data_IF_322341974287
#
_entry.id   IF_322341974287
#
_cell.length_a   1.000
_cell.length_b   1.000
_cell.length_c   1.000
_cell.angle_alpha   90.00
_cell.angle_beta   90.00
_cell.angle_gamma   90.00
#
_symmetry.space_group_name_H-M   'P 1'
#
loop_
_entity.id
_entity.type
_entity.pdbx_description
1 polymer ?
#
# COMPACT_ATOMS: atom_id res chain seq x y z
N UNK A 1 -24.66 16.58 3.70
CA UNK A 1 -23.81 15.34 2.94
C UNK A 1 -24.04 16.09 1.14
N UNK A 2 -22.63 16.09 0.86
CA UNK A 2 -22.83 16.10 -0.82
C UNK A 2 -23.19 15.27 -1.69
N UNK A 3 -24.58 15.78 -2.30
CA UNK A 3 -24.76 14.80 -3.47
C UNK A 3 -24.17 14.04 -4.49
N UNK A 4 -23.51 13.59 -4.16
CA UNK A 4 -23.13 12.80 -5.49
C UNK A 4 -23.57 13.21 -7.40
N UNK A 5 -22.76 13.62 -7.94
CA UNK A 5 -23.94 13.73 -9.55
C UNK A 5 -24.38 12.29 -9.88
N UNK A 6 -25.20 12.25 -10.89
CA UNK A 6 -25.85 10.97 -11.38
C UNK A 6 -24.60 10.12 -12.23
N UNK A 7 -24.24 8.87 -11.75
CA UNK A 7 -23.52 7.87 -12.46
C UNK A 7 -23.12 8.03 -13.81
N UNK A 8 -24.15 8.53 -14.26
CA UNK A 8 -24.08 8.15 -16.19
C UNK A 8 -22.93 9.41 -16.74
N UNK A 9 -23.11 10.97 -15.51
CA UNK A 9 -22.23 12.03 -15.73
C UNK A 9 -20.90 11.98 -15.55
N UNK A 10 -20.90 10.99 -14.49
CA UNK A 10 -19.15 10.35 -13.90
C UNK A 10 -18.68 9.23 -15.46
N UNK A 11 -19.65 8.88 -15.43
CA UNK A 11 -19.17 7.34 -16.78
C UNK A 11 -18.69 8.27 -17.92
N UNK A 12 -19.88 9.06 -18.25
CA UNK A 12 -19.26 9.90 -19.71
C UNK A 12 -17.74 10.68 -19.44
N UNK A 13 -17.61 11.20 -18.93
CA UNK A 13 -17.06 11.91 -18.14
C UNK A 13 -15.60 11.14 -18.30
N UNK A 14 -15.47 10.18 -17.20
CA UNK A 14 -14.11 8.92 -17.61
C UNK A 14 -13.65 8.96 -18.76
N UNK A 15 -14.68 8.33 -19.45
CA UNK A 15 -14.76 7.64 -21.09
C UNK A 15 -13.74 9.15 -22.08
N UNK A 16 -14.61 10.11 -21.68
CA UNK A 16 -13.77 11.61 -22.53
C UNK A 16 -12.69 11.27 -21.65
N UNK A 17 -12.11 11.37 -20.98
CA UNK A 17 -10.91 12.07 -20.25
C UNK A 17 -10.44 10.73 -20.63
N UNK A 18 -10.37 9.23 -20.84
CA UNK A 18 -9.78 8.00 -20.88
C UNK A 18 -9.05 8.23 -22.73
N UNK A 19 -10.12 8.49 -23.19
CA UNK A 19 -10.08 8.55 -24.70
C UNK A 19 -9.21 9.86 -25.70
N UNK A 20 -9.36 10.74 -24.59
CA UNK A 20 -9.10 12.38 -25.09
C UNK A 20 -9.69 12.81 -26.21
N UNK A 21 -10.92 12.36 -26.23
CA UNK A 21 -11.59 12.78 -27.32
C UNK A 21 -13.30 12.22 -27.26
N UNK A 22 -14.33 13.50 -27.64
CA UNK A 22 -16.18 13.26 -27.28
C UNK A 22 -16.20 12.28 -28.30
N UNK A 23 -16.23 12.24 -29.33
CA UNK A 23 -16.68 11.92 -30.17
C UNK A 23 -16.23 10.09 -30.33
N UNK A 24 -15.43 9.83 -29.90
CA UNK A 24 -14.84 8.48 -28.95
C UNK A 24 -15.39 7.82 -27.92
N UNK A 25 -15.66 9.10 -27.34
CA UNK A 25 -16.33 8.44 -25.90
C UNK A 25 -18.15 8.03 -26.29
N UNK A 26 -18.81 9.07 -27.41
CA UNK A 26 -19.89 9.28 -27.69
C UNK A 26 -19.87 7.66 -27.97
N UNK A 27 -19.07 7.17 -29.46
CA UNK A 27 -18.69 6.17 -30.09
C UNK A 27 -19.06 4.81 -28.99
N UNK A 28 -18.02 4.76 -28.00
CA UNK A 28 -17.90 4.02 -26.88
C UNK A 28 -18.89 3.77 -26.15
N UNK A 29 -19.89 4.72 -25.93
CA UNK A 29 -20.94 4.79 -24.55
C UNK A 29 -22.13 4.64 -25.28
N UNK A 30 -22.07 4.46 -27.24
CA UNK A 30 -23.31 4.57 -27.80
C UNK A 30 -24.44 5.32 -28.12
N UNK A 31 -23.87 6.77 -27.55
CA UNK A 31 -24.46 8.06 -27.62
C UNK A 31 -24.21 8.75 -28.59
N UNK A 32 -24.82 9.73 -28.84
CA UNK A 32 -24.49 11.14 -29.69
C UNK A 32 -23.25 12.16 -29.07
N UNK A 33 -22.62 12.51 -29.63
CA UNK A 33 -21.79 13.72 -29.29
C UNK A 33 -22.20 14.73 -28.92
N UNK A 34 -23.28 15.45 -29.49
CA UNK A 34 -24.53 16.38 -28.26
C UNK A 34 -24.57 15.97 -26.79
N UNK A 35 -25.16 14.59 -26.85
CA UNK A 35 -25.53 14.10 -25.41
C UNK A 35 -24.29 14.28 -24.44
N UNK A 36 -22.87 13.38 -25.03
CA UNK A 36 -21.70 13.77 -24.10
C UNK A 36 -21.19 15.48 -23.61
N UNK A 37 -21.47 16.27 -24.66
CA UNK A 37 -21.13 17.73 -24.50
C UNK A 37 -22.22 18.05 -23.42
N UNK A 38 -23.55 17.56 -23.47
CA UNK A 38 -24.53 18.51 -22.43
C UNK A 38 -24.28 17.33 -21.20
N UNK A 39 -23.90 16.09 -21.01
CA UNK A 39 -23.37 15.56 -19.78
C UNK A 39 -22.24 16.18 -19.09
N UNK A 40 -21.46 16.30 -19.75
CA UNK A 40 -19.87 16.91 -19.02
C UNK A 40 -20.19 18.44 -19.14
N UNK A 41 -21.10 19.12 -19.58
CA UNK A 41 -21.56 20.50 -18.65
C UNK A 41 -22.38 20.30 -17.56
N UNK A 42 -23.45 19.74 -17.80
CA UNK A 42 -24.37 18.84 -16.17
C UNK A 42 -23.59 18.32 -15.11
N UNK A 43 -21.97 18.14 -15.23
CA UNK A 43 -21.18 17.48 -14.44
C UNK A 43 -20.54 18.72 -14.24
N UNK A 44 -19.82 19.67 -14.72
CA UNK A 44 -18.91 20.59 -14.61
C UNK A 44 -20.05 22.10 -13.69
N UNK A 45 -21.59 22.33 -13.99
CA UNK A 45 -22.52 22.37 -13.36
C UNK A 45 -22.61 22.17 -11.82
N UNK A 46 -22.53 20.93 -11.81
CA UNK A 46 -22.75 19.81 -10.56
C UNK A 46 -21.82 20.15 -9.62
N UNK A 47 -20.19 20.26 -10.31
CA UNK A 47 -18.90 20.52 -9.68
C UNK A 47 -18.31 21.99 -9.48
N UNK A 48 -19.14 22.86 -10.16
CA UNK A 48 -18.46 24.50 -10.11
C UNK A 48 -17.49 24.40 -10.60
N UNK A 49 -17.28 23.82 -11.30
CA UNK A 49 -15.58 24.24 -12.03
C UNK A 49 -15.47 23.87 -13.29
N UNK A 50 -14.62 24.05 -14.11
CA UNK A 50 -14.92 23.76 -15.28
C UNK A 50 -13.82 22.48 -15.51
N UNK A 51 -13.57 21.21 -16.04
CA UNK A 51 -13.19 20.11 -15.81
C UNK A 51 -12.07 19.76 -17.48
N UNK A 52 -12.65 20.03 -18.08
CA UNK A 52 -12.26 19.71 -19.92
C UNK A 52 -12.08 21.94 -20.30
N UNK A 53 -10.58 21.59 -20.67
CA UNK A 53 -10.27 22.86 -21.33
C UNK A 53 -10.55 22.58 -23.11
N UNK A 54 -11.45 23.28 -23.25
CA UNK A 54 -11.92 22.78 -25.22
C UNK A 54 -11.21 23.99 -25.99
N UNK A 55 -10.16 25.15 -25.23
CA UNK A 55 -9.43 25.74 -26.32
C UNK A 55 -8.29 25.18 -26.51
N UNK A 56 -7.91 24.21 -26.32
CA UNK A 56 -6.94 23.35 -27.26
C UNK A 56 -7.48 22.27 -28.22
N UNK A 57 -6.49 22.03 -28.68
CA UNK A 57 -6.44 20.96 -29.56
C UNK A 57 -5.57 19.95 -29.76
N UNK A 58 -5.70 18.65 -29.68
CA UNK A 58 -6.75 17.95 -28.95
C UNK A 58 -7.56 18.89 -27.23
N UNK A 59 -8.51 18.90 -26.59
CA UNK A 59 -9.02 19.23 -25.62
C UNK A 59 -8.02 18.03 -24.72
N UNK A 60 -8.42 18.66 -23.57
CA UNK A 60 -7.36 19.00 -21.97
C UNK A 60 -7.98 18.84 -20.87
N UNK A 61 -7.56 18.17 -20.10
CA UNK A 61 -8.14 18.01 -18.63
C UNK A 61 -7.49 19.39 -18.18
N UNK A 62 -8.54 19.66 -17.09
CA UNK A 62 -7.76 20.85 -16.51
C UNK A 62 -7.52 20.25 -15.07
N UNK A 63 -6.45 21.02 -13.88
CA UNK A 63 -5.77 20.51 -12.84
C UNK A 63 -7.35 19.77 -12.03
N UNK A 64 -8.71 20.38 -11.76
CA UNK A 64 -9.77 19.66 -11.41
C UNK A 64 -10.42 18.36 -11.92
N UNK A 65 -10.19 18.58 -13.16
CA UNK A 65 -10.56 17.82 -13.80
C UNK A 65 -9.73 16.31 -13.88
N UNK A 66 -8.48 16.56 -13.54
CA UNK A 66 -7.60 15.50 -13.86
C UNK A 66 -7.57 14.99 -12.59
N UNK A 67 -8.08 15.81 -11.17
CA UNK A 67 -8.38 15.60 -9.99
C UNK A 67 -9.86 14.03 -9.89
N UNK A 68 -10.31 14.79 -10.44
CA UNK A 68 -11.91 14.30 -10.39
C UNK A 68 -11.45 12.76 -11.45
N UNK A 69 -11.24 12.96 -12.59
CA UNK A 69 -10.86 11.85 -13.35
C UNK A 69 -10.13 10.26 -13.19
N UNK A 70 -9.38 10.78 -11.84
CA UNK A 70 -7.96 9.85 -11.34
C UNK A 70 -9.51 9.01 -10.35
N UNK A 71 -10.03 9.97 -9.58
CA UNK A 71 -11.38 9.08 -8.27
C UNK A 71 -12.34 8.86 -9.08
N UNK A 72 -12.82 8.93 -10.13
CA UNK A 72 -13.98 8.40 -10.25
C UNK A 72 -13.34 7.03 -10.97
N UNK A 73 -12.27 6.84 -12.00
CA UNK A 73 -11.64 6.01 -12.69
C UNK A 73 -11.17 4.71 -11.19
N UNK A 74 -10.71 5.54 -10.17
CA UNK A 74 -10.13 4.24 -9.32
C UNK A 74 -11.72 3.81 -8.57
N UNK A 75 -12.53 4.59 -8.05
CA UNK A 75 -14.45 4.28 -7.91
C UNK A 75 -14.73 3.42 -8.63
N UNK A 76 -15.09 4.17 -10.46
CA UNK A 76 -15.90 2.72 -11.52
C UNK A 76 -14.74 1.02 -11.23
N UNK A 77 -13.32 1.05 -11.34
CA UNK A 77 -12.56 -0.36 -10.74
C UNK A 77 -13.12 -0.75 -9.51
N UNK A 78 -13.83 0.10 -8.95
CA UNK A 78 -13.72 -0.77 -7.36
C UNK A 78 -15.58 -1.25 -7.35
N UNK A 79 -16.21 -0.36 -8.55
CA UNK A 79 -17.32 -1.30 -8.37
C UNK A 79 -17.39 -2.51 -8.87
N UNK A 80 -16.70 -2.42 -10.12
CA UNK A 80 -16.30 -2.95 -11.19
C UNK A 80 -15.65 -4.14 -10.94
N UNK A 81 -14.72 -4.32 -10.14
CA UNK A 81 -14.40 -5.37 -9.35
C UNK A 81 -15.02 -6.34 -8.22
N UNK A 82 -16.13 -5.49 -7.66
CA UNK A 82 -17.02 -5.79 -6.86
C UNK A 82 -17.77 -6.51 -7.14
N UNK A 83 -18.63 -5.97 -8.53
CA UNK A 83 -19.59 -6.87 -9.53
C UNK A 83 -19.21 -8.05 -9.78
N UNK A 84 -17.99 -8.47 -10.19
CA UNK A 84 -17.14 -9.55 -10.75
C UNK A 84 -16.91 -10.39 -9.69
N UNK A 85 -16.38 -10.13 -8.64
CA UNK A 85 -16.28 -10.71 -7.15
C UNK A 85 -17.94 -11.53 -6.72
N UNK A 86 -18.87 -10.53 -6.87
CA UNK A 86 -20.24 -11.43 -7.00
C UNK A 86 -20.69 -12.54 -7.52
N UNK A 87 -20.16 -11.76 -8.79
CA UNK A 87 -20.59 -13.20 -9.69
C UNK A 87 -20.01 -14.17 -9.86
N UNK A 88 -18.78 -14.60 -9.45
CA UNK A 88 -17.89 -15.07 -8.95
C UNK A 88 -17.46 -16.27 -7.85
N UNK A 89 -18.58 -15.40 -6.92
CA UNK A 89 -18.71 -15.97 -5.59
C UNK A 89 -19.64 -16.93 -5.17
N UNK A 90 -20.49 -16.98 -6.48
CA UNK A 90 -21.62 -18.26 -6.14
C UNK A 90 -20.63 -19.71 -5.94
N UNK A 91 -20.49 -20.19 -4.73
CA UNK A 91 -19.97 -21.40 -4.41
C UNK A 91 -18.67 -21.45 -4.01
N UNK A 92 -17.65 -20.17 -3.73
CA UNK A 92 -16.19 -20.32 -3.49
C UNK A 92 -15.74 -19.36 -2.08
N UNK A 93 -16.95 -18.13 -1.78
CA UNK A 93 -16.55 -17.55 -0.55
C UNK A 93 -16.27 -18.26 -0.03
N UNK A 94 -16.62 -19.85 0.89
CA UNK A 94 -15.81 -20.27 1.79
C UNK A 94 -14.76 -20.57 1.89
N UNK A 95 -13.85 -20.73 0.84
CA UNK A 95 -12.61 -21.01 0.00
C UNK A 95 -12.00 -19.92 0.08
N UNK A 96 -11.94 -19.06 -0.04
CA UNK A 96 -11.38 -17.48 -0.24
C UNK A 96 -11.40 -16.39 0.76
N UNK A 97 -9.88 -15.92 0.82
CA UNK A 97 -10.26 -14.90 1.84
C UNK A 97 -9.50 -14.03 1.09
N UNK A 98 -9.87 -12.26 1.60
CA UNK A 98 -8.88 -11.62 1.27
C UNK A 98 -8.08 -10.43 2.48
N UNK A 99 -7.07 -10.08 1.83
CA UNK A 99 -6.25 -9.81 3.03
C UNK A 99 -5.60 -8.37 2.74
N UNK A 100 -5.78 -7.15 3.23
CA UNK A 100 -5.00 -6.18 3.34
C UNK A 100 -4.19 -5.89 3.79
N UNK A 101 -2.78 -5.70 3.31
CA UNK A 101 -1.80 -5.18 4.10
C UNK A 101 -0.44 -4.09 3.23
N UNK A 102 -0.01 -3.45 3.54
CA UNK A 102 0.99 -2.72 3.23
C UNK A 102 2.15 -3.52 2.24
N UNK A 103 2.54 -3.21 0.56
CA UNK A 103 3.27 -3.43 0.12
C UNK A 103 4.74 -4.48 0.28
N UNK A 104 5.59 -3.41 1.37
CA UNK A 104 6.61 -3.83 1.87
C UNK A 104 6.12 -5.41 2.69
N UNK A 105 5.18 -5.39 3.10
CA UNK A 105 4.95 -6.24 4.43
C UNK A 105 4.30 -7.42 3.52
N UNK A 106 3.51 -7.13 2.68
CA UNK A 106 2.99 -7.98 1.48
C UNK A 106 4.34 -8.99 1.35
N UNK A 107 5.03 -7.85 0.22
CA UNK A 107 6.12 -8.55 -0.64
C UNK A 107 7.20 -9.64 0.25
N UNK A 108 7.51 -8.98 1.24
CA UNK A 108 8.65 -9.81 2.67
C UNK A 108 8.33 -10.32 3.62
N UNK A 109 7.07 -10.39 3.64
CA UNK A 109 6.99 -11.06 5.12
C UNK A 109 5.91 -12.01 4.89
N UNK A 110 4.38 -11.40 4.02
CA UNK A 110 3.64 -12.40 4.17
C UNK A 110 3.58 -14.00 2.64
N UNK A 111 3.98 -12.96 1.45
CA UNK A 111 4.13 -13.74 0.14
C UNK A 111 5.43 -15.07 0.47
N UNK A 112 6.33 -14.75 0.67
CA UNK A 112 7.61 -15.70 1.37
C UNK A 112 6.39 -16.70 1.95
N UNK A 113 5.47 -16.48 2.89
CA UNK A 113 5.02 -17.81 4.04
C UNK A 113 4.14 -18.40 3.53
N UNK A 114 3.05 -18.03 2.78
CA UNK A 114 2.55 -18.50 1.65
C UNK A 114 2.31 -19.30 1.34
N UNK A 115 2.76 -20.31 0.84
CA UNK A 115 3.48 -21.38 0.11
C UNK A 115 3.06 -22.51 1.69
N UNK A 116 3.71 -22.37 2.73
CA UNK A 116 3.24 -22.99 3.43
C UNK A 116 1.45 -23.09 4.38
N UNK A 117 1.26 -22.27 4.05
CA UNK A 117 -0.47 -22.14 4.07
C UNK A 117 -0.85 -22.84 3.66
N UNK A 118 -0.99 -22.51 2.03
CA UNK A 118 -1.81 -23.27 0.84
C UNK A 118 -1.34 -24.83 1.06
N UNK A 119 -0.09 -25.45 1.50
CA UNK A 119 0.39 -26.54 1.64
C UNK A 119 -0.50 -27.43 2.72
N UNK A 120 -0.73 -26.80 3.92
CA UNK A 120 -1.34 -26.80 5.31
C UNK A 120 -3.01 -26.77 4.66
N UNK A 121 -3.41 -26.15 4.02
CA UNK A 121 -4.81 -25.91 3.57
C UNK A 121 -5.48 -25.63 1.82
N UNK A 122 -5.46 -27.30 1.68
CA UNK A 122 -5.61 -27.07 -0.03
C UNK A 122 -6.60 -26.80 0.06
N UNK A 123 -6.88 -25.88 -0.81
CA UNK A 123 -8.63 -25.16 -1.64
C UNK A 123 -8.91 -24.33 -1.10
N UNK A 124 -8.03 -24.04 -0.33
CA UNK A 124 -8.08 -22.03 0.28
C UNK A 124 -7.10 -21.74 -0.49
N UNK A 125 -7.90 -20.26 -1.14
CA UNK A 125 -7.04 -19.25 -1.49
C UNK A 125 -7.20 -17.82 -0.83
N UNK A 126 -5.96 -16.91 -1.07
CA UNK A 126 -5.40 -15.56 -0.35
C UNK A 126 -5.25 -14.78 -1.81
N UNK A 127 -6.43 -13.87 -1.70
CA UNK A 127 -6.47 -12.35 -1.97
C UNK A 127 -5.63 -11.47 -1.28
N UNK A 128 -4.42 -11.04 -1.91
CA UNK A 128 -3.64 -10.52 -1.03
C UNK A 128 -4.24 -8.61 -1.66
N UNK A 129 -4.25 -7.66 -1.59
CA UNK A 129 -4.64 -6.34 -1.60
C UNK A 129 -4.24 -5.20 -0.82
N UNK A 130 -3.27 -4.58 -2.06
CA UNK A 130 -2.52 -3.90 -1.24
C UNK A 130 -3.02 -2.27 -1.65
N UNK A 131 -3.75 -1.75 -0.81
CA UNK A 131 -4.02 -0.19 -0.18
C UNK A 131 -2.76 0.64 -0.64
N UNK A 132 -3.31 2.34 -1.39
CA UNK A 132 -2.48 3.10 -1.51
C UNK A 132 -1.85 3.58 -0.42
N UNK A 133 -2.31 3.66 0.69
CA UNK A 133 -2.59 4.46 2.10
C UNK A 133 -2.21 2.94 3.30
N UNK A 134 -2.11 4.10 4.38
CA UNK A 134 -1.94 3.05 5.39
C UNK A 134 -3.53 2.84 6.31
N UNK A 135 -3.45 1.75 6.45
CA UNK A 135 -4.53 0.73 7.07
C UNK A 135 -4.58 1.11 8.13
N UNK A 136 -5.34 2.77 8.52
CA UNK A 136 -6.04 2.82 9.71
C UNK A 136 -7.28 2.67 9.71
N UNK A 137 -8.11 1.87 9.24
CA UNK A 137 -9.46 1.01 9.29
C UNK A 137 -9.08 0.29 8.35
N UNK A 138 -10.53 -1.01 8.30
CA UNK A 138 -10.20 -2.53 7.95
C UNK A 138 -10.56 -1.79 6.28
N UNK A 139 -9.85 -2.39 5.67
CA UNK A 139 -10.15 -2.05 3.97
C UNK A 139 -11.59 -2.38 2.90
N UNK A 140 -11.71 -1.58 2.58
CA UNK A 140 -13.39 -2.37 1.85
C UNK A 140 -12.97 -3.74 1.48
N UNK A 141 -13.80 -4.25 1.62
CA UNK A 141 -13.83 -5.80 0.82
C UNK A 141 -12.87 -6.85 1.24
N UNK A 142 -11.92 -6.56 2.55
CA UNK A 142 -11.02 -7.17 3.38
C UNK A 142 -11.43 -8.28 4.59
N UNK A 143 -11.61 -9.20 4.60
CA UNK A 143 -11.51 -10.13 5.75
C UNK A 143 -10.84 -9.97 6.42
N UNK A 144 -9.33 -9.64 6.43
CA UNK A 144 -8.84 -8.91 7.92
C UNK A 144 -7.55 -8.07 6.96
N UNK A 145 -7.15 -7.39 7.96
CA UNK A 145 -5.81 -6.52 7.40
C UNK A 145 -4.97 -6.67 8.18
N UNK A 146 -3.84 -6.67 7.38
CA UNK A 146 -2.49 -6.96 8.44
C UNK A 146 -1.80 -5.61 8.57
N UNK A 147 -1.73 -4.96 10.13
CA UNK A 147 -1.58 -3.16 10.21
C UNK A 147 0.00 -3.14 11.19
N UNK A 148 0.63 -2.01 11.04
CA UNK A 148 1.54 -1.83 11.95
C UNK A 148 1.04 -0.44 13.04
N UNK A 149 1.29 -0.69 14.22
CA UNK A 149 0.83 0.40 15.08
C UNK A 149 0.41 0.20 16.66
N UNK A 150 -0.25 0.55 17.68
CA UNK A 150 -0.12 0.32 19.15
C UNK A 150 -1.46 -0.47 19.45
N UNK A 151 -1.97 -1.18 18.34
CA UNK A 151 -3.08 -2.17 18.64
C UNK A 151 -4.39 -1.36 19.61
N UNK A 152 -4.70 -0.31 19.02
CA UNK A 152 -5.49 0.57 19.49
C UNK A 152 -6.76 0.93 18.75
N UNK A 153 -7.23 -0.17 17.44
CA UNK A 153 -8.45 -0.33 16.93
C UNK A 153 -9.48 -1.08 17.61
N UNK A 154 -10.64 -0.52 16.79
CA UNK A 154 -11.84 -0.83 17.80
C UNK A 154 -12.90 -1.53 16.47
N UNK A 155 -12.14 -1.77 15.37
CA UNK A 155 -13.18 -1.68 14.13
C UNK A 155 -13.27 -3.48 13.74
N UNK A 156 -12.64 -4.35 14.71
CA UNK A 156 -12.30 -5.50 14.58
C UNK A 156 -11.84 -6.39 15.93
N UNK A 157 -11.72 -8.04 15.83
CA UNK A 157 -10.94 -8.57 16.33
C UNK A 157 -9.58 -8.66 16.44
N UNK A 158 -8.65 -8.21 17.25
CA UNK A 158 -7.25 -7.56 16.55
C UNK A 158 -6.01 -9.01 17.57
N UNK A 159 -5.70 -9.89 16.89
CA UNK A 159 -4.68 -10.46 17.26
C UNK A 159 -3.06 -10.02 16.60
N UNK A 160 -2.28 -9.64 18.19
CA UNK A 160 -0.73 -9.12 17.77
C UNK A 160 -0.11 -10.23 17.18
N UNK A 161 0.30 -9.51 16.25
CA UNK A 161 1.59 -10.78 15.65
C UNK A 161 3.08 -11.27 15.98
N UNK A 162 3.73 -9.49 16.29
CA UNK A 162 5.21 -9.12 16.60
C UNK A 162 5.32 -7.90 16.71
N UNK A 163 6.48 -8.09 17.56
CA UNK A 163 7.28 -6.96 18.30
C UNK A 163 7.50 -5.75 16.70
N UNK A 164 7.62 -5.00 16.43
CA UNK A 164 8.64 -3.98 15.22
C UNK A 164 9.85 -3.26 15.91
N UNK A 165 11.01 -4.02 15.03
CA UNK A 165 12.39 -2.87 15.40
C UNK A 165 12.71 -2.39 14.12
N UNK A 166 13.42 -1.12 14.14
CA UNK A 166 14.04 -0.59 12.74
C UNK A 166 15.62 -0.60 12.93
N UNK A 167 16.52 -1.58 11.70
CA UNK A 167 18.08 -1.06 11.63
C UNK A 167 18.37 -0.35 10.51
N UNK A 168 18.99 0.41 10.87
CA UNK A 168 19.66 0.65 9.58
C UNK A 168 20.71 -0.33 8.99
N UNK A 169 20.45 -0.72 7.43
CA UNK A 169 21.04 -2.06 7.00
C UNK A 169 21.64 -1.59 5.28
N UNK A 170 21.78 -2.25 5.11
CA UNK A 170 22.74 -2.09 4.02
C UNK A 170 23.75 -3.04 3.04
N UNK A 171 23.55 -3.29 1.60
CA UNK A 171 25.24 -4.21 1.29
C UNK A 171 26.28 -4.47 2.54
N UNK A 172 26.63 -5.96 2.63
CA UNK A 172 27.60 -5.64 3.64
C UNK A 172 28.99 -5.26 2.99
N UNK A 173 29.46 -5.31 2.01
CA UNK A 173 30.68 -4.29 1.43
C UNK A 173 30.31 -2.65 1.33
N UNK A 174 29.14 -2.42 1.22
CA UNK A 174 28.96 -0.36 1.80
C UNK A 174 29.14 -0.44 3.43
N UNK A 175 28.23 -1.27 4.00
CA UNK A 175 28.62 -1.23 5.73
C UNK A 175 30.02 -1.46 6.02
N UNK A 176 30.82 -2.71 5.43
CA UNK A 176 32.29 -2.53 6.25
C UNK A 176 33.03 -1.57 5.09
N UNK A 177 32.72 -0.85 4.13
CA UNK A 177 33.63 0.17 3.99
C UNK A 177 33.63 1.22 4.82
N UNK A 178 32.10 1.70 5.53
CA UNK A 178 31.61 2.59 5.63
C UNK A 178 32.16 2.80 7.36
N UNK A 179 32.43 1.51 7.95
CA UNK A 179 33.08 1.10 9.28
C UNK A 179 34.48 1.23 9.29
N UNK A 180 35.22 0.69 8.52
CA UNK A 180 36.43 0.73 7.95
C UNK A 180 37.08 2.67 7.78
N UNK A 181 36.47 3.25 7.45
CA UNK A 181 36.55 4.73 7.27
C UNK A 181 36.53 5.47 8.10
N UNK A 182 36.13 4.62 9.19
CA UNK A 182 35.35 5.75 10.29
C UNK A 182 34.45 6.23 10.32
N UNK A 183 33.52 6.34 9.26
CA UNK A 183 32.25 7.16 9.17
C UNK A 183 31.14 6.83 10.13
N UNK A 184 30.71 8.14 11.02
CA UNK A 184 28.89 7.95 11.55
C UNK A 184 28.05 7.37 10.31
N UNK A 185 26.46 6.85 10.84
CA UNK A 185 25.53 7.27 10.35
C UNK A 185 25.01 8.35 9.67
N UNK A 186 25.44 9.48 10.29
CA UNK A 186 25.32 10.55 9.88
C UNK A 186 26.17 11.47 8.07
N UNK A 187 26.98 10.50 8.32
CA UNK A 187 28.00 10.93 6.94
C UNK A 187 27.34 9.23 5.78
N UNK A 188 26.56 8.38 6.12
CA UNK A 188 26.22 7.34 4.70
C UNK A 188 25.58 7.67 3.97
N UNK A 189 25.68 7.90 2.76
CA UNK A 189 24.31 7.58 2.04
C UNK A 189 22.69 6.78 2.09
N UNK A 190 22.13 7.66 2.37
CA UNK A 190 20.82 7.58 2.88
C UNK A 190 19.33 7.49 2.20
N UNK A 191 18.75 5.98 2.06
CA UNK A 191 17.79 5.53 1.59
C UNK A 191 16.47 6.03 2.31
N UNK A 192 15.44 6.99 1.78
CA UNK A 192 14.25 7.00 2.02
C UNK A 192 13.11 6.70 1.85
N UNK A 193 12.16 6.35 2.24
CA UNK A 193 10.81 5.98 1.56
C UNK A 193 9.88 7.22 2.36
N UNK A 194 9.39 7.16 0.96
CA UNK A 194 8.06 8.88 0.81
C UNK A 194 7.05 8.08 1.71
N UNK A 195 6.71 8.94 2.70
CA UNK A 195 5.17 8.71 3.54
C UNK A 195 4.13 10.17 2.99
N UNK A 196 3.15 9.25 2.29
CA UNK A 196 1.93 10.01 2.28
C UNK A 196 1.78 11.02 3.48
N UNK A 197 1.37 10.22 4.50
CA UNK A 197 0.98 10.91 5.68
C UNK A 197 1.55 9.86 6.81
N UNK A 198 2.55 10.73 7.25
CA UNK A 198 3.22 10.66 8.42
C UNK A 198 2.67 10.36 9.79
N UNK A 199 1.63 9.92 10.12
CA UNK A 199 1.21 8.90 11.32
C UNK A 199 1.94 7.84 12.14
N UNK A 200 2.31 6.87 11.17
CA UNK A 200 2.97 5.47 12.17
C UNK A 200 4.10 5.34 11.24
N UNK A 201 4.87 5.72 10.80
CA UNK A 201 5.99 5.19 10.01
C UNK A 201 6.99 6.21 10.47
N UNK A 202 8.16 5.77 11.09
CA UNK A 202 9.21 6.18 11.58
C UNK A 202 10.17 6.45 10.13
N UNK A 203 10.59 7.95 9.69
CA UNK A 203 11.72 8.16 8.93
C UNK A 203 13.23 8.09 9.71
N UNK A 204 13.95 8.50 8.48
CA UNK A 204 15.40 8.73 9.15
C UNK A 204 15.86 9.90 10.42
N UNK A 205 15.11 10.69 10.01
CA UNK A 205 14.72 12.58 11.41
C UNK A 205 14.48 11.71 12.47
N UNK A 206 13.02 10.98 12.58
CA UNK A 206 12.76 10.47 13.74
C UNK A 206 13.96 9.05 14.77
N UNK A 207 14.46 8.69 13.44
CA UNK A 207 15.47 7.49 14.11
C UNK A 207 16.80 8.46 14.47
N UNK A 208 17.10 9.24 13.87
CA UNK A 208 18.41 10.16 14.34
C UNK A 208 18.08 10.82 15.97
N UNK A 209 16.66 11.53 15.56
CA UNK A 209 16.67 12.35 17.31
C UNK A 209 16.35 11.23 18.49
N UNK A 210 15.81 9.98 18.36
CA UNK A 210 15.34 9.05 19.01
C UNK A 210 17.10 8.82 19.62
N UNK A 211 17.64 8.64 18.31
CA UNK A 211 19.15 8.08 18.96
C UNK A 211 20.20 8.59 19.22
N UNK A 212 19.46 10.09 19.35
CA UNK A 212 20.57 11.38 19.64
C UNK A 212 21.68 11.37 18.73
N UNK A 213 21.76 11.28 17.66
CA UNK A 213 22.87 10.91 16.72
C UNK A 213 22.76 12.76 15.55
N UNK A 214 23.75 13.32 15.31
CA UNK A 214 23.83 14.30 14.74
C UNK A 214 23.17 14.22 13.08
N UNK A 215 22.21 15.23 12.65
CA UNK A 215 21.65 15.22 11.58
C UNK A 215 22.05 14.76 10.63
N UNK A 216 21.61 14.19 9.32
CA UNK A 216 22.01 13.21 8.26
C UNK A 216 23.17 14.20 7.42
N UNK A 217 23.77 14.01 6.40
CA UNK A 217 25.26 14.79 5.93
C UNK A 217 25.28 14.76 4.66
N UNK A 218 25.15 12.92 4.33
CA UNK A 218 25.04 12.23 3.23
C UNK A 218 24.33 12.54 2.53
N UNK A 219 24.80 11.52 1.30
CA UNK A 219 23.40 11.93 0.39
C UNK A 219 22.35 11.04 0.10
N UNK A 220 21.00 11.66 0.23
CA UNK A 220 19.60 10.63 0.11
C UNK A 220 19.18 10.50 -1.49
N UNK A 221 19.08 9.44 -1.22
CA UNK A 221 18.02 9.06 -2.24
C UNK A 221 16.16 8.36 -1.79
N UNK A 222 15.21 8.80 -2.57
CA UNK A 222 14.03 8.64 -1.72
C UNK A 222 13.17 8.00 -3.33
N UNK A 223 11.96 7.22 -2.79
CA UNK A 223 11.68 6.20 -2.76
C UNK A 223 10.25 6.07 -2.90
N UNK A 224 9.28 5.20 -3.57
CA UNK A 224 7.83 5.76 -2.51
C UNK A 224 7.26 4.54 -2.65
N UNK A 225 8.01 3.42 -2.41
CA UNK A 225 7.86 2.41 -1.44
C UNK A 225 9.16 1.28 -1.03
N UNK A 226 8.63 0.75 -0.06
CA UNK A 226 9.83 -0.13 0.69
C UNK A 226 10.03 -0.77 -0.91
N UNK A 227 9.64 -1.74 -1.17
CA UNK A 227 10.00 -2.49 -2.41
C UNK A 227 11.28 -2.35 -2.94
N UNK A 228 11.43 -0.70 -3.84
CA UNK A 228 11.91 -0.15 -4.47
C UNK A 228 13.48 0.23 -3.43
N UNK A 229 13.03 0.45 -1.69
CA UNK A 229 13.80 1.09 -1.09
C UNK A 229 15.13 -0.09 -0.93
N UNK A 230 14.38 -1.92 -0.66
CA UNK A 230 14.82 -2.72 -0.39
C UNK A 230 15.78 -2.77 -1.67
N UNK A 231 15.50 -2.63 -2.76
CA UNK A 231 16.08 -3.17 -3.99
C UNK A 231 17.14 -2.18 -4.15
N UNK A 232 17.13 -0.78 -4.10
CA UNK A 232 18.16 0.24 -3.97
C UNK A 232 19.82 -0.08 -2.80
N UNK A 233 19.12 -0.49 -1.65
CA UNK A 233 19.75 -1.32 -0.58
C UNK A 233 20.31 -2.42 -1.16
N UNK A 234 20.25 -3.54 -1.68
CA UNK A 234 20.89 -4.40 -2.56
C UNK A 234 21.48 -4.23 -3.71
N UNK A 235 21.49 -2.98 -4.31
CA UNK A 235 22.57 -2.16 -5.10
C UNK A 235 23.48 -1.27 -4.67
N UNK A 236 23.81 -1.25 -3.20
CA UNK A 236 24.80 -0.37 -2.87
C UNK A 236 24.27 1.09 -2.85
N UNK A 237 23.46 1.55 -3.13
CA UNK A 237 23.48 2.88 -3.00
C UNK A 237 22.54 3.61 -2.49
N UNK A 238 22.95 3.05 -0.59
CA UNK A 238 22.83 3.40 0.55
C UNK A 238 22.41 2.35 1.60
N UNK A 239 21.82 3.06 2.75
CA UNK A 239 21.48 2.08 4.10
C UNK A 239 19.97 3.04 4.01
N UNK A 240 19.10 1.92 4.23
CA UNK A 240 18.13 2.26 4.54
C UNK A 240 17.59 1.62 6.13
N UNK A 241 16.18 2.38 6.71
CA UNK A 241 15.68 1.80 7.43
C UNK A 241 15.53 0.47 7.51
N UNK A 242 15.70 -0.49 7.67
CA UNK A 242 15.43 -1.85 8.16
C UNK A 242 14.14 -2.17 8.65
N UNK A 243 13.09 -2.21 8.51
CA UNK A 243 11.98 -2.66 9.64
C UNK A 243 12.08 -4.16 9.52
N UNK A 244 11.94 -5.01 10.48
CA UNK A 244 11.99 -6.22 10.88
C UNK A 244 11.14 -6.94 10.01
N UNK A 245 10.38 -6.80 9.81
CA UNK A 245 9.14 -7.96 9.23
C UNK A 245 9.64 -7.96 7.53
N UNK A 246 10.28 -6.65 6.87
CA UNK A 246 10.52 -6.71 5.66
C UNK A 246 12.35 -7.18 5.73
N UNK A 247 12.83 -7.16 6.02
CA UNK A 247 14.31 -6.86 6.19
C UNK A 247 15.10 -8.38 6.83
N UNK A 248 14.39 -8.71 7.83
CA UNK A 248 14.95 -10.05 8.54
C UNK A 248 15.55 -10.98 7.97
N UNK A 249 14.57 -11.92 6.96
CA UNK A 249 15.19 -12.57 6.25
C UNK A 249 16.65 -12.50 5.11
N UNK A 250 16.54 -10.82 4.71
CA UNK A 250 17.78 -10.31 4.07
C UNK A 250 19.07 -9.91 4.55
N UNK A 251 18.88 -9.88 6.17
CA UNK A 251 19.73 -10.20 7.10
C UNK A 251 20.03 -11.60 7.31
N UNK A 252 19.01 -12.52 7.39
CA UNK A 252 19.66 -13.93 7.47
C UNK A 252 20.52 -14.60 6.88
N UNK A 253 19.79 -14.47 5.00
CA UNK A 253 20.46 -14.67 4.02
C UNK A 253 21.98 -13.95 3.87
N UNK A 254 22.42 -13.20 4.48
CA UNK A 254 23.78 -12.15 4.64
C UNK A 254 23.49 -10.81 2.88
N UNK A 255 22.44 -10.98 2.41
CA UNK A 255 22.21 -9.88 1.28
C UNK A 255 22.05 -8.87 1.89
N UNK A 256 21.86 -8.38 3.31
CA UNK A 256 21.85 -6.82 3.65
C UNK A 256 22.59 -7.33 5.05
N UNK A 257 23.59 -6.10 5.91
CA UNK A 257 24.09 -6.30 6.76
C UNK A 257 23.68 -5.14 7.68
N UNK A 258 23.11 -5.50 8.91
CA UNK A 258 22.57 -4.23 9.87
C UNK A 258 24.16 -3.50 10.17
N UNK A 259 23.80 -1.98 10.66
CA UNK A 259 24.74 -1.01 11.11
C UNK A 259 24.87 -1.79 12.56
N UNK A 260 26.02 -1.66 13.33
CA UNK A 260 25.90 -2.36 14.39
C UNK A 260 25.65 -1.25 15.88
N UNK A 261 24.56 -2.21 16.86
CA UNK A 261 24.75 -1.66 17.73
C UNK A 261 23.11 -0.29 17.51
N UNK A 262 22.58 -0.02 16.26
CA UNK A 262 22.03 0.51 15.56
C UNK A 262 20.37 -0.10 15.37
N UNK A 263 20.08 -0.74 16.16
CA UNK A 263 18.61 -1.33 16.43
C UNK A 263 17.70 -0.45 17.30
N UNK A 264 16.50 -0.17 17.04
CA UNK A 264 15.97 0.88 17.94
C UNK A 264 14.46 0.20 17.67
N UNK A 265 13.98 -0.30 19.39
CA UNK A 265 12.54 -0.78 19.02
C UNK A 265 11.59 0.57 19.28
N UNK A 266 10.07 0.62 18.70
CA UNK A 266 9.78 1.39 18.42
C UNK A 266 8.76 1.58 19.59
N UNK A 267 8.04 0.66 20.25
CA UNK A 267 7.09 -0.02 21.31
C UNK A 267 5.94 -0.27 20.24
N UNK A 268 5.48 -0.31 19.21
CA UNK A 268 4.94 -0.78 18.51
C UNK A 268 4.79 -2.30 17.59
N UNK A 269 4.05 -2.76 17.27
CA UNK A 269 3.44 -4.12 16.79
C UNK A 269 2.85 -4.42 15.21
N UNK A 270 2.83 -5.84 14.81
CA UNK A 270 1.98 -5.67 13.50
C UNK A 270 1.05 -6.64 14.32
N UNK A 271 0.21 -6.34 13.93
CA UNK A 271 -1.84 -7.23 14.25
C UNK A 271 -2.11 -7.67 13.03
N UNK A 272 -3.06 -8.94 13.34
CA UNK A 272 -3.91 -8.85 12.30
C UNK A 272 -5.42 -8.27 12.87
N UNK A 273 -6.20 -7.57 12.28
CA UNK A 273 -7.55 -7.40 12.69
C UNK A 273 -8.25 -7.97 11.76
N UNK A 274 -9.30 -8.55 12.11
CA UNK A 274 -10.06 -9.76 11.42
C UNK A 274 -11.59 -8.56 11.34
N UNK A 275 -12.62 -8.22 10.39
CA UNK A 275 -13.75 -7.54 10.43
C UNK A 275 -14.77 -8.35 11.01
N UNK A 276 -15.90 -7.80 11.51
CA UNK A 276 -16.46 -8.80 12.25
C UNK A 276 -17.30 -9.53 11.57
N UNK A 277 -17.40 -9.30 10.37
CA UNK A 277 -18.64 -10.31 9.37
C UNK A 277 -17.87 -11.38 8.44
N UNK A 278 -16.49 -11.48 8.94
CA UNK A 278 -15.89 -12.00 8.38
C UNK A 278 -14.83 -13.21 9.71
N UNK A 279 -15.30 -13.09 10.20
CA UNK A 279 -14.65 -13.86 11.61
C UNK A 279 -15.15 -14.74 11.55
N UNK A 280 -16.22 -15.47 11.85
CA UNK A 280 -16.99 -17.26 11.46
C UNK A 280 -16.85 -17.87 10.28
N UNK A 281 -15.72 -16.96 9.12
CA UNK A 281 -15.56 -17.83 7.88
C UNK A 281 -14.71 -18.85 8.45
N UNK A 282 -14.73 -19.91 7.52
CA UNK A 282 -13.87 -21.33 7.47
C UNK A 282 -12.05 -20.67 7.19
N UNK A 283 -12.72 -20.00 6.46
CA UNK A 283 -11.05 -19.72 5.72
C UNK A 283 -9.89 -18.61 6.11
N UNK A 284 -10.94 -18.19 6.90
CA UNK A 284 -10.72 -16.39 7.67
C UNK A 284 -9.71 -17.27 8.86
N UNK A 285 -10.55 -18.03 9.93
CA UNK A 285 -9.94 -18.50 10.82
C UNK A 285 -9.26 -19.81 10.63
N UNK A 286 -9.05 -20.47 9.63
CA UNK A 286 -7.50 -20.92 9.03
C UNK A 286 -6.33 -20.35 9.21
N UNK A 287 -6.78 -19.24 8.54
CA UNK A 287 -5.64 -18.13 8.50
C UNK A 287 -5.02 -17.62 9.42
N UNK A 288 -5.82 -16.81 10.30
CA UNK A 288 -5.56 -16.18 11.69
C UNK A 288 -4.81 -17.34 12.50
N UNK A 289 -5.78 -18.55 12.54
CA UNK A 289 -4.78 -19.74 13.29
C UNK A 289 -3.55 -20.12 12.61
N UNK A 290 -3.21 -20.03 11.28
CA UNK A 290 -1.74 -20.21 10.81
C UNK A 290 -1.05 -19.05 10.81
N UNK A 291 -1.38 -17.85 11.44
CA UNK A 291 -0.41 -16.48 11.43
C UNK A 291 -0.05 -16.60 12.86
N UNK A 292 -1.31 -17.08 14.16
CA UNK A 292 -0.37 -17.14 15.51
C UNK A 292 0.60 -17.96 15.56
N UNK A 293 0.90 -19.35 14.81
CA UNK A 293 1.97 -20.05 14.64
C UNK A 293 2.91 -20.16 14.10
N UNK A 294 2.89 -19.13 13.52
CA UNK A 294 3.99 -18.18 12.60
C UNK A 294 4.58 -17.24 13.52
N UNK A 295 4.17 -16.45 14.43
CA UNK A 295 4.45 -15.52 15.31
C UNK A 295 5.45 -15.83 16.82
N UNK A 296 4.67 -17.04 17.09
CA UNK A 296 4.88 -17.79 18.30
C UNK A 296 6.71 -18.53 17.93
N UNK A 297 6.60 -19.18 16.78
CA UNK A 297 7.81 -19.60 16.29
C UNK A 297 9.19 -18.48 15.71
N UNK A 298 8.53 -17.37 16.02
CA UNK A 298 10.02 -15.90 15.49
C UNK A 298 9.79 -15.17 16.39
N UNK A 299 9.18 -15.73 17.67
CA UNK A 299 9.40 -14.99 19.29
C UNK A 299 10.71 -15.39 19.64
#
# INVERSE_FOLDING_TARGET
>A
MSRLPPLRLLTTFEAVARLGSMREAASALNVTQPAVTQALKALEDHVGAVLIDRTTRPARLTEPGQQLARATRDGLDLIADTIEEIRTSTGLEDQRLTVACTMGFATHWLMPRLSDFYSRNPGLFVNVQVPPTDLAQIWPGADLVLRYGRGTWTDGETLRLFDETVCPVGRPALVESLLAKGDGLDAAPLIHVRTVEARHWEGWGDYFARRGLPKPRGQSHVFDNYVQAVQAALDSRGLMLGWRSITERLVADGSLKPWPDAALDLGTAYFATVAPEAARRPAVRAFVAWLGEKTEAES
#
